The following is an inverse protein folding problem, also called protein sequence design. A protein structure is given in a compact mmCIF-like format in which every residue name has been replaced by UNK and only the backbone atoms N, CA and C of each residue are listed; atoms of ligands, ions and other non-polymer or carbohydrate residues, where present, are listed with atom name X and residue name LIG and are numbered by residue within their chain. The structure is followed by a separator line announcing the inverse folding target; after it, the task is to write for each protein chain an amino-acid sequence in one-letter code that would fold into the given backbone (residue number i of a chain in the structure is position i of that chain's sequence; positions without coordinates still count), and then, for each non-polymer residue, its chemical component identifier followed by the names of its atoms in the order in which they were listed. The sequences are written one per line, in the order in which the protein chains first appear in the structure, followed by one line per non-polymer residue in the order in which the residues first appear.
data_IF_571833814794
#
_entry.id   IF_571833814794
#
_cell.length_a   1.000
_cell.length_b   1.000
_cell.length_c   1.000
_cell.angle_alpha   90.00
_cell.angle_beta   90.00
_cell.angle_gamma   90.00
#
_symmetry.space_group_name_H-M   'P 1'
#
loop_
_entity.id
_entity.type
_entity.pdbx_description
1 polymer ?
#
# COMPACT_ATOMS: atom_id res chain seq x y z
N UNK A 1 6.53 -19.09 -5.81
CA UNK A 1 7.58 -19.94 -6.67
C UNK A 1 8.84 -19.86 -5.94
N UNK A 2 9.40 -21.14 -6.44
CA UNK A 2 10.14 -22.03 -6.07
C UNK A 2 11.46 -21.16 -6.52
N UNK A 3 12.73 -21.05 -5.72
CA UNK A 3 13.55 -20.12 -6.10
C UNK A 3 14.88 -21.24 -7.19
N UNK A 4 14.33 -22.62 -6.76
CA UNK A 4 15.39 -23.44 -7.51
C UNK A 4 14.89 -23.91 -8.98
N UNK A 5 13.33 -24.13 -9.19
CA UNK A 5 12.81 -24.79 -10.69
C UNK A 5 11.98 -23.93 -10.78
N UNK A 6 11.72 -22.69 -10.41
CA UNK A 6 10.43 -21.36 -10.94
C UNK A 6 9.48 -22.59 -10.82
N UNK A 7 8.78 -23.58 -10.39
CA UNK A 7 7.69 -23.65 -10.05
C UNK A 7 6.96 -22.78 -9.34
N UNK A 8 5.43 -22.52 -9.93
CA UNK A 8 4.58 -21.35 -9.17
C UNK A 8 3.70 -22.31 -8.53
N UNK A 9 3.09 -21.87 -7.41
CA UNK A 9 1.82 -22.58 -6.95
C UNK A 9 0.77 -21.00 -6.59
N UNK A 10 -0.43 -20.65 -6.80
CA UNK A 10 -1.61 -19.54 -6.84
C UNK A 10 -2.15 -20.07 -6.02
N UNK A 11 -2.55 -19.09 -4.85
CA UNK A 11 -4.12 -18.77 -4.34
C UNK A 11 -4.36 -17.82 -4.49
N UNK A 12 -5.96 -18.07 -4.50
CA UNK A 12 -6.89 -16.99 -4.44
C UNK A 12 -8.02 -16.94 -3.03
N UNK A 13 -7.76 -15.92 -2.38
CA UNK A 13 -8.29 -14.88 -1.18
C UNK A 13 -9.01 -13.97 -1.38
N UNK A 14 -10.14 -13.81 -1.10
CA UNK A 14 -11.11 -13.01 -1.15
C UNK A 14 -10.52 -12.13 0.30
N UNK A 15 -10.98 -10.70 -0.53
CA UNK A 15 -10.89 -9.92 0.69
C UNK A 15 -11.48 -8.58 0.60
N UNK A 16 -11.80 -7.54 1.52
CA UNK A 16 -13.12 -6.53 1.50
C UNK A 16 -12.34 -5.30 1.91
N UNK A 17 -10.91 -5.28 2.10
CA UNK A 17 -10.19 -4.17 2.41
C UNK A 17 -8.60 -4.85 2.12
N UNK A 18 -7.92 -3.72 1.63
CA UNK A 18 -6.10 -4.01 1.70
C UNK A 18 -5.54 -3.00 2.84
N UNK A 19 -4.86 -3.81 3.96
CA UNK A 19 -4.47 -3.37 5.04
C UNK A 19 -2.55 -3.24 4.53
N UNK A 20 -2.50 -2.16 4.84
CA UNK A 20 -1.07 -1.51 4.12
C UNK A 20 -0.21 -1.67 5.38
N UNK A 21 0.83 -1.83 5.17
CA UNK A 21 2.19 -1.10 6.23
C UNK A 21 2.56 -0.09 5.85
N UNK A 22 3.21 0.73 7.37
CA UNK A 22 3.74 1.77 6.65
C UNK A 22 5.42 1.47 6.81
N UNK A 23 6.24 2.27 6.00
CA UNK A 23 7.52 2.08 5.89
C UNK A 23 8.30 2.25 7.46
N UNK A 24 9.12 0.96 7.92
CA UNK A 24 9.56 1.24 9.70
C UNK A 24 10.60 2.59 8.78
N UNK A 25 10.34 3.48 10.32
CA UNK A 25 11.91 4.50 10.11
C UNK A 25 13.09 4.33 9.89
N UNK A 26 13.61 4.28 8.84
CA UNK A 26 15.43 4.32 9.32
C UNK A 26 16.02 4.66 10.24
N UNK A 27 15.64 4.25 11.26
CA UNK A 27 16.59 4.86 12.41
C UNK A 27 18.17 4.33 12.22
N UNK A 28 18.79 5.27 11.80
CA UNK A 28 20.51 5.02 11.85
C UNK A 28 20.80 4.61 13.65
N UNK A 29 21.03 3.41 13.85
CA UNK A 29 21.83 3.16 14.59
C UNK A 29 23.00 3.62 14.76
N UNK A 30 23.35 4.74 15.38
CA UNK A 30 24.63 4.87 15.60
C UNK A 30 24.92 4.14 17.18
N UNK A 31 25.68 3.59 16.84
CA UNK A 31 26.55 2.58 17.84
C UNK A 31 27.23 3.40 18.09
N UNK A 32 27.58 3.99 19.27
CA UNK A 32 28.55 4.15 20.36
C UNK A 32 29.49 3.54 21.01
N UNK A 33 30.27 2.70 19.85
CA UNK A 33 31.45 1.81 20.23
C UNK A 33 32.53 2.78 20.46
N UNK A 34 32.81 3.09 21.53
CA UNK A 34 34.29 3.50 21.89
C UNK A 34 35.12 2.65 21.39
N UNK A 35 35.76 2.88 20.93
CA UNK A 35 37.53 2.41 20.39
C UNK A 35 38.31 3.94 20.40
N UNK A 36 39.45 3.99 21.18
CA UNK A 36 40.48 4.92 20.80
C UNK A 36 41.57 4.47 19.56
N UNK A 37 41.82 4.92 18.63
CA UNK A 37 43.19 5.07 18.35
C UNK A 37 43.31 6.33 17.33
N UNK A 38 44.61 7.13 17.32
CA UNK A 38 45.33 7.94 16.77
C UNK A 38 45.57 8.30 15.20
N UNK A 39 45.62 9.42 15.10
CA UNK A 39 45.66 10.33 13.62
C UNK A 39 46.93 10.36 12.61
N UNK A 40 46.48 10.00 11.36
CA UNK A 40 47.44 10.86 9.99
C UNK A 40 46.58 10.71 8.84
N UNK A 41 47.02 12.13 8.33
CA UNK A 41 47.17 12.11 7.12
C UNK A 41 45.85 11.77 5.77
N UNK A 42 45.17 13.32 5.56
CA UNK A 42 44.83 13.92 3.95
C UNK A 42 44.73 12.82 3.30
N UNK A 43 43.77 12.79 2.52
CA UNK A 43 43.73 12.41 0.86
C UNK A 43 42.19 12.99 0.25
N UNK A 44 41.75 14.10 -0.06
CA UNK A 44 40.60 15.04 -0.06
C UNK A 44 40.25 14.13 -1.69
N UNK A 45 39.25 13.71 -1.97
CA UNK A 45 38.44 13.73 -3.95
C UNK A 45 37.29 13.10 -3.42
N UNK A 46 36.17 13.63 -3.34
CA UNK A 46 34.79 13.55 -3.40
C UNK A 46 33.44 12.23 -3.53
N UNK A 47 33.24 11.85 -2.48
CA UNK A 47 32.33 11.24 -2.27
C UNK A 47 30.44 11.95 -2.34
N UNK A 48 30.38 12.36 -3.28
CA UNK A 48 28.53 12.75 -3.23
C UNK A 48 28.00 12.20 -1.90
N UNK A 49 27.70 12.74 -1.05
CA UNK A 49 26.65 12.92 0.21
C UNK A 49 25.73 13.15 0.11
N UNK A 50 24.91 12.14 -0.26
CA UNK A 50 23.09 12.53 -0.68
C UNK A 50 22.89 12.91 1.08
N UNK A 51 22.23 13.97 1.01
CA UNK A 51 21.94 14.60 2.01
C UNK A 51 20.43 13.83 2.28
N UNK A 52 20.16 12.54 3.07
CA UNK A 52 19.35 12.08 3.11
C UNK A 52 17.85 12.56 3.54
N UNK A 53 16.96 12.94 2.78
CA UNK A 53 15.95 13.85 2.98
C UNK A 53 14.92 12.94 2.90
N UNK A 54 14.63 12.70 4.48
CA UNK A 54 13.22 12.25 5.18
C UNK A 54 12.16 11.78 4.23
N UNK A 55 12.81 10.40 3.90
CA UNK A 55 11.15 9.70 2.20
C UNK A 55 10.10 10.05 2.72
N UNK A 56 9.14 10.68 2.39
CA UNK A 56 7.49 11.04 3.02
C UNK A 56 7.10 9.33 2.68
N UNK A 57 6.68 8.86 3.49
CA UNK A 57 5.96 7.74 3.10
C UNK A 57 4.57 8.57 2.10
N UNK A 58 4.10 7.42 1.02
CA UNK A 58 3.14 7.74 0.32
C UNK A 58 2.42 6.25 0.36
N UNK A 59 1.12 6.16 -0.32
CA UNK A 59 -0.08 5.28 -0.15
C UNK A 59 0.26 4.35 -1.55
N UNK A 60 1.06 5.20 -2.46
CA UNK A 60 1.85 4.20 -3.40
C UNK A 60 2.65 3.30 -2.89
N UNK A 61 3.47 3.91 -2.44
CA UNK A 61 4.82 3.29 -1.75
C UNK A 61 4.37 1.96 -0.81
N UNK A 62 3.39 2.28 -0.25
CA UNK A 62 2.48 1.11 0.57
C UNK A 62 2.17 0.21 -0.47
N UNK A 63 1.87 0.30 -1.35
CA UNK A 63 0.76 -0.56 -2.69
C UNK A 63 1.95 -1.48 -3.09
N UNK A 64 3.35 -0.70 -3.57
CA UNK A 64 4.17 -1.00 -3.66
C UNK A 64 5.12 -2.19 -3.20
N UNK A 65 4.77 -1.93 -1.89
CA UNK A 65 5.75 -2.62 -0.66
C UNK A 65 4.73 -3.66 -0.95
N UNK A 66 3.31 -3.85 -0.53
CA UNK A 66 2.70 -5.01 -0.37
C UNK A 66 2.27 -6.02 -1.64
N UNK A 67 2.49 -5.55 -2.96
CA UNK A 67 2.42 -6.24 -4.10
C UNK A 67 4.50 -6.61 -4.62
N UNK A 68 5.08 -6.36 -4.02
CA UNK A 68 6.98 -6.12 -4.24
C UNK A 68 6.76 -8.45 -3.83
N UNK A 69 7.62 -8.74 -4.54
CA UNK A 69 7.84 -10.76 -4.17
C UNK A 69 8.93 -10.34 -3.15
N UNK A 70 8.54 -11.12 -1.83
CA UNK A 70 9.15 -11.17 -0.97
C UNK A 70 9.58 -12.77 -0.60
N UNK A 71 11.09 -13.11 0.10
CA UNK A 71 11.67 -14.27 0.29
C UNK A 71 11.24 -14.89 1.39
N UNK A 72 10.31 -16.33 1.39
CA UNK A 72 10.06 -16.56 2.56
C UNK A 72 11.23 -16.88 3.31
N UNK A 73 11.29 -16.53 4.67
CA UNK A 73 12.09 -17.02 5.99
C UNK A 73 12.76 -18.02 5.74
N UNK A 74 14.25 -18.70 6.00
CA UNK A 74 14.60 -20.30 6.18
C UNK A 74 13.56 -20.70 7.16
N UNK A 75 13.30 -20.66 8.21
CA UNK A 75 12.27 -21.45 8.91
C UNK A 75 10.89 -21.47 8.41
N UNK A 76 10.05 -20.92 7.19
CA UNK A 76 9.31 -20.80 6.46
C UNK A 76 9.30 -21.23 4.53
N UNK A 77 9.98 -22.29 4.74
CA UNK A 77 10.44 -23.24 3.97
C UNK A 77 8.74 -23.51 3.30
N UNK A 78 8.76 -23.50 1.57
CA UNK A 78 7.50 -23.90 0.63
C UNK A 78 8.00 -25.07 0.13
N UNK A 79 7.15 -26.14 0.58
CA UNK A 79 7.27 -27.57 0.04
C UNK A 79 7.10 -27.47 -2.13
N UNK A 80 8.00 -27.73 -2.28
CA UNK A 80 8.01 -27.23 -3.81
C UNK A 80 7.24 -29.01 -4.60
N UNK A 81 6.12 -29.07 -5.15
CA UNK A 81 5.88 -30.19 -5.63
C UNK A 81 6.39 -30.74 -6.87
N UNK A 82 6.73 -29.84 -7.41
CA UNK A 82 8.49 -30.41 -9.08
C UNK A 82 9.71 -30.99 -8.25
N UNK A 83 9.94 -30.25 -7.13
CA UNK A 83 11.75 -30.60 -6.42
C UNK A 83 11.38 -31.54 -5.37
N UNK A 84 9.63 -32.14 -4.93
CA UNK A 84 9.70 -33.15 -3.72
C UNK A 84 10.26 -32.82 -2.48
N UNK A 85 10.48 -31.53 -2.44
CA UNK A 85 11.32 -31.21 -1.18
C UNK A 85 11.10 -29.31 -1.06
N UNK A 86 11.02 -29.09 0.31
CA UNK A 86 11.27 -28.19 0.98
C UNK A 86 12.62 -26.87 0.40
N UNK A 87 11.95 -25.70 -0.48
CA UNK A 87 12.41 -25.22 -1.45
C UNK A 87 12.55 -23.42 -0.76
N UNK A 88 13.56 -22.92 -0.78
CA UNK A 88 13.41 -21.25 -0.67
C UNK A 88 12.87 -20.64 -1.72
N UNK A 89 11.58 -19.89 -1.73
CA UNK A 89 10.70 -19.82 -2.30
C UNK A 89 10.62 -17.86 -2.49
N UNK A 90 9.82 -17.43 -3.45
CA UNK A 90 9.32 -16.09 -3.19
C UNK A 90 7.99 -15.93 -3.13
N UNK A 91 7.35 -15.61 -2.35
CA UNK A 91 5.72 -14.94 -2.38
C UNK A 91 5.41 -14.05 -3.16
N UNK A 92 4.19 -13.65 -3.59
CA UNK A 92 3.81 -12.37 -3.84
C UNK A 92 2.78 -12.22 -3.95
N UNK A 93 2.03 -10.81 -3.78
CA UNK A 93 0.49 -10.62 -3.28
C UNK A 93 0.63 -9.89 -4.49
N UNK A 94 -0.90 -9.92 -5.14
CA UNK A 94 -1.59 -8.87 -6.56
C UNK A 94 -2.88 -8.99 -6.69
N UNK A 95 -3.60 -8.23 -7.14
CA UNK A 95 -4.75 -7.95 -7.00
C UNK A 95 -5.65 -8.72 -8.43
N UNK A 96 -6.38 -9.69 -8.36
CA UNK A 96 -6.94 -10.32 -9.58
C UNK A 96 -8.15 -9.53 -9.77
N UNK A 97 -9.00 -9.53 -8.85
CA UNK A 97 -10.00 -8.47 -9.36
C UNK A 97 -10.61 -7.10 -8.40
N UNK A 98 -10.90 -6.06 -8.71
CA UNK A 98 -10.92 -4.61 -8.66
C UNK A 98 -12.17 -4.74 -7.92
N UNK A 99 -12.67 -3.69 -6.84
CA UNK A 99 -14.09 -3.57 -6.38
C UNK A 99 -14.16 -2.85 -6.77
N UNK A 100 -15.62 -2.45 -6.72
CA UNK A 100 -15.83 -1.12 -7.23
C UNK A 100 -16.02 0.39 -6.31
N UNK A 101 -15.44 -0.42 -5.01
CA UNK A 101 -15.03 0.73 -4.06
C UNK A 101 -13.85 0.04 -3.62
N UNK A 102 -12.73 0.57 -3.16
CA UNK A 102 -11.28 0.02 -2.75
C UNK A 102 -11.12 0.62 -1.06
N UNK A 103 -10.92 0.04 -0.43
CA UNK A 103 -10.96 0.30 1.14
C UNK A 103 -9.29 -0.11 1.73
N UNK A 104 -8.77 0.76 2.15
CA UNK A 104 -7.23 0.78 2.25
C UNK A 104 -6.95 1.37 3.64
N UNK A 105 -6.60 0.46 4.57
CA UNK A 105 -6.50 0.28 6.29
C UNK A 105 -5.06 0.49 6.26
N UNK A 106 -4.23 1.59 6.81
CA UNK A 106 -2.99 2.12 7.18
C UNK A 106 -3.13 1.34 8.58
N UNK A 107 -2.22 0.37 8.79
CA UNK A 107 -1.81 0.03 9.93
C UNK A 107 -1.10 0.58 10.89
N UNK A 108 -1.40 1.73 11.59
CA UNK A 108 -0.67 2.45 12.09
C UNK A 108 -0.69 2.21 13.77
N UNK A 109 -0.14 0.76 14.03
CA UNK A 109 0.41 0.03 14.85
C UNK A 109 1.68 -0.50 15.09
N UNK A 110 3.00 -0.26 15.76
CA UNK A 110 4.31 -1.26 16.10
C UNK A 110 3.79 -1.64 17.74
N UNK A 111 4.21 -2.97 17.37
CA UNK A 111 4.48 -3.79 18.88
C UNK A 111 5.85 -3.91 19.12
N UNK A 112 6.06 -3.26 20.19
CA UNK A 112 8.02 -3.65 20.68
C UNK A 112 7.73 -5.00 21.33
N UNK A 113 7.83 -5.97 21.35
CA UNK A 113 7.88 -7.44 21.84
C UNK A 113 9.25 -7.12 23.26
N UNK A 114 10.33 -6.57 23.22
CA UNK A 114 10.87 -5.85 24.28
C UNK A 114 10.61 -5.16 24.95
N UNK A 115 9.54 -4.38 24.80
CA UNK A 115 9.25 -3.33 25.83
C UNK A 115 8.20 -3.59 25.70
N UNK A 116 7.43 -4.67 25.39
CA UNK A 116 6.14 -5.25 26.11
C UNK A 116 4.68 -3.96 25.42
N UNK A 117 5.21 -3.10 24.45
CA UNK A 117 4.41 -2.14 24.29
C UNK A 117 3.69 -1.91 23.16
N UNK A 118 2.52 -1.65 22.93
CA UNK A 118 1.78 -1.24 21.80
C UNK A 118 2.30 0.08 21.28
N UNK A 119 2.53 1.02 20.46
CA UNK A 119 2.46 2.18 20.11
C UNK A 119 1.60 2.97 18.72
N UNK A 120 1.15 3.85 18.90
CA UNK A 120 0.12 4.45 17.46
C UNK A 120 1.74 5.08 16.55
N UNK A 121 1.50 4.93 15.31
CA UNK A 121 2.22 5.35 13.89
C UNK A 121 1.34 6.55 13.76
N UNK A 122 1.80 7.75 14.52
CA UNK A 122 1.16 9.39 13.63
C UNK A 122 2.05 9.91 12.63
N UNK A 123 2.99 8.97 12.00
CA UNK A 123 3.77 9.47 11.14
C UNK A 123 2.61 10.11 9.58
N UNK A 124 2.59 11.03 9.29
CA UNK A 124 2.39 11.53 8.02
C UNK A 124 2.42 10.03 6.86
N UNK A 125 1.51 10.13 5.93
CA UNK A 125 1.15 9.38 4.48
C UNK A 125 0.40 10.12 4.14
N UNK A 126 1.10 10.41 2.71
CA UNK A 126 0.57 11.41 1.69
C UNK A 126 -0.36 9.89 0.56
N UNK A 127 -1.37 10.41 0.22
CA UNK A 127 -2.41 9.72 -0.58
C UNK A 127 -2.87 10.55 -1.78
N UNK A 128 -2.94 9.96 -3.05
CA UNK A 128 -3.05 11.22 -4.11
C UNK A 128 -4.97 11.51 -4.05
N UNK A 129 -5.36 12.09 -4.51
CA UNK A 129 -7.22 11.79 -4.72
C UNK A 129 -7.27 11.07 -6.11
N UNK A 130 -6.54 10.41 -7.20
CA UNK A 130 -6.95 9.98 -8.21
C UNK A 130 -5.76 8.73 -8.15
N UNK A 131 -5.77 7.60 -8.09
CA UNK A 131 -4.84 6.49 -7.77
C UNK A 131 -5.67 5.45 -8.87
N UNK A 132 -4.08 5.14 -9.64
CA UNK A 132 -4.31 3.87 -10.55
C UNK A 132 -4.07 2.32 -9.96
N UNK A 133 -4.77 1.22 -10.58
CA UNK A 133 -4.26 0.01 -9.32
C UNK A 133 -3.59 -0.58 -10.91
N UNK A 134 -3.90 -0.53 -12.08
CA UNK A 134 -3.09 -1.32 -12.89
C UNK A 134 -2.03 -2.08 -12.21
N UNK A 135 -1.07 -1.33 -12.20
CA UNK A 135 0.37 -1.69 -11.68
C UNK A 135 0.66 -2.70 -10.90
N UNK A 136 -0.75 -2.93 -9.94
CA UNK A 136 -0.65 -3.47 -8.56
C UNK A 136 -1.98 -5.09 -9.11
N UNK A 137 -2.21 -5.11 -10.44
CA UNK A 137 -2.83 -6.12 -10.93
C UNK A 137 -2.05 -7.36 -11.62
N UNK A 138 -2.20 -8.55 -11.11
CA UNK A 138 -2.49 -9.97 -11.21
C UNK A 138 -1.24 -9.85 -13.13
N UNK A 139 -2.23 -9.70 -13.39
CA UNK A 139 -2.35 -9.35 -15.41
C UNK A 139 -1.11 -8.82 -15.51
N UNK A 140 -1.33 -7.38 -14.86
CA UNK A 140 0.11 -6.04 -14.96
C UNK A 140 1.44 -6.93 -14.40
N UNK A 141 1.55 -7.75 -13.62
CA UNK A 141 2.83 -8.07 -13.02
C UNK A 141 3.08 -9.43 -13.90
N UNK A 142 2.16 -10.30 -14.00
CA UNK A 142 2.29 -11.52 -15.06
C UNK A 142 3.30 -10.48 -16.42
N UNK A 143 2.35 -9.95 -16.92
CA UNK A 143 2.60 -9.13 -18.26
C UNK A 143 4.44 -8.37 -18.13
N UNK A 144 4.92 -7.78 -17.16
CA UNK A 144 5.97 -7.26 -17.11
C UNK A 144 6.82 -8.35 -16.80
N UNK A 145 6.46 -9.29 -16.11
CA UNK A 145 7.60 -10.27 -15.91
C UNK A 145 7.66 -10.99 -17.16
N UNK A 146 6.86 -11.68 -17.65
CA UNK A 146 7.21 -12.69 -19.09
C UNK A 146 6.66 -11.93 -20.28
N UNK A 147 6.51 -11.05 -20.43
CA UNK A 147 6.19 -10.08 -21.73
C UNK A 147 5.26 -10.31 -22.06
N UNK A 148 4.84 -10.32 -23.88
CA UNK A 148 3.46 -11.18 -24.19
C UNK A 148 3.30 -12.38 -24.35
N UNK A 149 4.28 -13.47 -23.83
CA UNK A 149 4.94 -14.88 -23.92
C UNK A 149 3.67 -15.58 -22.79
N UNK A 150 2.73 -14.88 -21.90
CA UNK A 150 1.76 -15.83 -21.33
C UNK A 150 0.64 -16.36 -21.80
N UNK A 151 0.15 -17.15 -21.97
CA UNK A 151 -0.53 -18.15 -22.32
C UNK A 151 -2.15 -17.68 -21.75
N UNK A 152 -3.10 -17.83 -22.27
CA UNK A 152 -4.52 -17.75 -21.36
C UNK A 152 -4.67 -18.87 -20.25
N UNK A 153 -4.26 -18.66 -19.07
CA UNK A 153 -4.70 -19.60 -18.10
C UNK A 153 -5.65 -20.52 -18.26
N UNK A 154 -5.71 -21.58 -18.12
CA UNK A 154 -6.49 -22.40 -18.51
C UNK A 154 -7.77 -22.12 -17.27
N UNK A 155 -8.50 -22.07 -17.71
CA UNK A 155 -9.43 -21.73 -16.80
C UNK A 155 -10.66 -20.64 -16.90
N UNK A 156 -10.74 -19.99 -18.42
CA UNK A 156 -11.23 -19.27 -18.81
C UNK A 156 -12.93 -19.52 -18.32
N UNK A 157 -13.65 -19.87 -18.00
CA UNK A 157 -14.92 -19.25 -17.37
C UNK A 157 -15.42 -18.14 -17.93
N UNK A 158 -15.51 -17.92 -19.18
CA UNK A 158 -16.47 -17.06 -19.71
C UNK A 158 -16.74 -15.66 -19.12
N UNK A 159 -16.49 -15.13 -18.41
CA UNK A 159 -16.28 -13.51 -17.26
C UNK A 159 -15.65 -12.87 -17.66
N UNK A 160 -14.20 -12.91 -18.61
CA UNK A 160 -12.81 -12.13 -18.51
C UNK A 160 -13.00 -10.99 -19.31
N UNK A 161 -13.94 -11.00 -20.50
CA UNK A 161 -14.45 -10.15 -21.15
C UNK A 161 -15.22 -9.20 -20.36
N UNK A 162 -15.56 -8.86 -19.59
CA UNK A 162 -15.92 -7.86 -18.51
C UNK A 162 -14.72 -7.01 -17.94
N UNK A 163 -13.74 -7.95 -16.87
CA UNK A 163 -12.52 -7.62 -16.92
C UNK A 163 -11.34 -6.34 -17.40
N UNK A 164 -12.19 -6.24 -18.61
CA UNK A 164 -11.19 -5.81 -19.89
C UNK A 164 -11.84 -4.32 -20.43
N UNK A 165 -13.25 -4.31 -19.43
CA UNK A 165 -13.79 -2.58 -19.41
C UNK A 165 -13.69 -2.11 -18.52
N UNK A 166 -13.76 -2.76 -16.93
CA UNK A 166 -13.40 -2.31 -15.84
C UNK A 166 -12.22 -1.46 -15.78
N UNK A 167 -12.27 -0.04 -15.67
CA UNK A 167 -11.19 1.41 -15.25
C UNK A 167 -10.53 0.52 -14.09
N UNK A 168 -8.91 0.50 -14.33
CA UNK A 168 -8.39 0.59 -12.79
C UNK A 168 -7.92 1.88 -12.49
N UNK A 169 -8.31 3.20 -12.63
CA UNK A 169 -8.89 4.40 -12.61
C UNK A 169 -9.54 4.54 -11.11
N UNK A 170 -9.39 5.12 -10.09
CA UNK A 170 -10.02 5.19 -9.34
C UNK A 170 -10.10 6.91 -8.67
N UNK A 171 -11.21 7.29 -8.03
CA UNK A 171 -11.07 8.67 -6.77
C UNK A 171 -11.30 8.62 -5.67
N UNK A 172 -10.64 9.03 -4.48
CA UNK A 172 -10.74 9.18 -2.81
C UNK A 172 -12.06 9.99 -3.17
N UNK A 173 -12.84 9.20 -2.29
CA UNK A 173 -14.02 10.22 -1.76
C UNK A 173 -14.47 10.05 0.04
N UNK A 174 -13.50 9.54 0.69
CA UNK A 174 -13.37 9.35 1.80
C UNK A 174 -11.97 9.08 2.37
N UNK A 175 -12.05 10.12 3.75
CA UNK A 175 -10.45 9.76 4.38
C UNK A 175 -11.36 9.64 5.86
N UNK A 176 -10.84 8.32 6.59
CA UNK A 176 -11.24 8.45 8.36
C UNK A 176 -10.25 8.79 8.64
N UNK A 177 -10.11 9.20 9.37
CA UNK A 177 -8.41 9.87 10.46
C UNK A 177 -8.73 9.38 12.22
N UNK A 178 -7.84 8.87 12.70
CA UNK A 178 -8.20 8.89 13.70
C UNK A 178 -6.61 9.74 14.78
N UNK A 179 -7.10 10.29 15.66
CA UNK A 179 -6.68 11.48 16.51
C UNK A 179 -6.42 10.53 18.12
N UNK A 180 -5.34 10.63 19.03
CA UNK A 180 -5.06 9.99 20.54
C UNK A 180 -4.28 9.07 19.90
N UNK A 181 -4.53 8.04 21.22
CA UNK A 181 -3.66 6.83 21.60
C UNK A 181 -4.33 5.89 20.85
N UNK A 182 -3.52 4.32 20.80
CA UNK A 182 -4.15 3.18 20.59
C UNK A 182 -5.30 2.16 21.08
N UNK A 183 -5.34 3.07 22.44
CA UNK A 183 -6.65 2.52 23.88
C UNK A 183 -7.63 3.66 23.96
N UNK A 184 -7.33 4.74 23.29
CA UNK A 184 -8.39 5.70 23.11
C UNK A 184 -8.29 7.03 22.42
N UNK A 185 -9.13 7.31 21.47
CA UNK A 185 -8.71 8.48 20.61
C UNK A 185 -10.21 9.02 20.02
N UNK A 186 -9.82 10.03 19.28
CA UNK A 186 -11.47 10.58 18.12
C UNK A 186 -11.37 9.87 16.88
N UNK A 187 -12.45 9.52 16.02
CA UNK A 187 -12.64 9.40 14.28
C UNK A 187 -13.27 10.96 14.11
N UNK A 188 -12.58 11.30 13.03
CA UNK A 188 -13.24 12.57 11.96
C UNK A 188 -13.04 11.59 10.64
N UNK A 189 -14.59 11.88 9.75
CA UNK A 189 -14.46 11.61 8.39
C UNK A 189 -14.31 12.80 7.67
N UNK A 190 -13.32 12.98 6.31
CA UNK A 190 -13.41 13.69 5.72
C UNK A 190 -14.21 12.93 4.44
N UNK A 191 -15.43 13.71 3.58
CA UNK A 191 -15.90 13.38 2.69
C UNK A 191 -16.27 13.96 1.55
N UNK A 192 -16.14 13.38 0.39
CA UNK A 192 -16.02 14.23 -0.87
C UNK A 192 -17.20 13.90 -1.64
N UNK A 193 -18.57 15.12 -1.68
CA UNK A 193 -20.05 15.33 -2.22
C UNK A 193 -19.75 16.10 -3.56
N UNK A 194 -20.02 15.91 -4.67
CA UNK A 194 -19.96 17.04 -5.73
C UNK A 194 -18.96 17.62 -5.76
N UNK A 195 -17.79 17.41 -5.75
CA UNK A 195 -16.76 17.84 -5.88
C UNK A 195 -16.53 18.88 -4.94
N UNK A 196 -16.93 18.79 -3.89
CA UNK A 196 -16.75 19.77 -2.55
C UNK A 196 -16.34 18.97 -1.28
N UNK A 197 -15.18 18.95 -0.32
CA UNK A 197 -14.79 18.36 0.77
C UNK A 197 -16.14 18.63 1.75
N UNK A 198 -15.78 17.74 2.82
CA UNK A 198 -16.80 17.87 4.12
C UNK A 198 -16.36 17.67 5.38
N UNK A 199 -15.83 17.81 6.18
CA UNK A 199 -15.34 17.40 7.49
C UNK A 199 -16.62 17.05 8.54
N UNK A 200 -16.68 15.56 8.61
CA UNK A 200 -18.14 14.83 9.35
C UNK A 200 -17.10 15.05 10.59
N UNK A 201 -17.51 15.39 12.07
CA UNK A 201 -16.93 15.19 13.55
C UNK A 201 -17.85 15.19 14.04
N UNK A 202 -18.23 14.19 14.86
CA UNK A 202 -19.58 13.58 15.34
C UNK A 202 -20.93 14.71 14.61
N UNK A 203 -21.36 15.42 15.28
CA UNK A 203 -22.66 16.33 14.51
C UNK A 203 -22.53 17.12 13.82
N UNK A 204 -21.35 17.65 13.20
CA UNK A 204 -20.32 18.66 12.83
C UNK A 204 -19.95 18.45 11.30
N UNK A 205 -20.64 18.85 10.67
CA UNK A 205 -20.30 18.97 9.40
C UNK A 205 -20.01 20.38 8.87
N UNK A 206 -18.61 20.25 8.62
CA UNK A 206 -18.47 21.62 8.09
C UNK A 206 -17.32 21.71 6.47
N UNK A 207 -17.96 22.12 5.71
CA UNK A 207 -16.76 22.18 4.30
C UNK A 207 -15.28 22.86 4.58
N UNK A 208 -14.59 21.76 4.15
CA UNK A 208 -13.33 21.97 4.09
C UNK A 208 -12.58 22.29 2.47
N UNK A 209 -11.20 23.24 2.37
CA UNK A 209 -10.58 23.27 1.58
C UNK A 209 -9.53 21.69 0.94
N UNK A 210 -9.50 20.88 -0.23
CA UNK A 210 -8.65 19.94 -0.11
C UNK A 210 -7.84 19.73 0.49
N UNK A 211 -7.02 20.76 0.16
CA UNK A 211 -5.94 21.62 1.12
C UNK A 211 -5.19 20.68 2.36
N UNK A 212 -6.58 21.12 3.23
CA UNK A 212 -6.92 20.46 4.37
C UNK A 212 -7.23 18.89 4.76
N UNK A 213 -7.74 18.33 3.69
CA UNK A 213 -7.98 16.54 3.57
C UNK A 213 -6.66 16.04 3.00
N UNK A 214 -5.44 16.57 2.35
CA UNK A 214 -4.08 15.71 1.89
C UNK A 214 -3.37 16.20 2.96
N UNK A 215 -3.31 16.99 4.01
CA UNK A 215 -2.75 17.50 5.19
C UNK A 215 -3.01 16.52 6.25
N UNK A 216 -4.55 15.39 6.27
CA UNK A 216 -5.30 14.55 6.89
C UNK A 216 -4.31 13.72 7.11
N UNK A 217 -4.21 12.97 8.36
CA UNK A 217 -3.38 11.55 8.93
C UNK A 217 -4.49 10.63 8.14
N UNK A 218 -4.60 10.42 7.10
CA UNK A 218 -5.42 9.09 6.84
C UNK A 218 -5.03 7.60 7.89
N UNK A 219 -6.25 7.00 8.41
CA UNK A 219 -6.65 6.15 8.82
C UNK A 219 -7.16 4.91 7.57
N UNK A 220 -7.73 4.94 7.66
CA UNK A 220 -8.74 4.41 5.85
C UNK A 220 -9.50 5.38 4.79
N UNK A 221 -8.79 5.08 4.15
CA UNK A 221 -8.89 5.83 2.55
C UNK A 221 -10.24 4.83 1.91
N UNK A 222 -10.91 5.81 1.23
CA UNK A 222 -12.21 5.04 0.24
C UNK A 222 -12.11 5.06 -1.05
N UNK A 223 -11.70 4.65 -1.92
CA UNK A 223 -11.58 5.15 -3.57
C UNK A 223 -12.69 3.92 -3.98
N UNK A 224 -13.47 5.45 -5.06
CA UNK A 224 -14.50 4.65 -6.09
C UNK A 224 -14.15 4.35 -7.18
N UNK A 225 -13.99 3.55 -7.92
CA UNK A 225 -13.91 3.23 -9.69
C UNK A 225 -14.05 4.88 -10.71
N UNK A 226 -13.34 5.49 -11.03
CA UNK A 226 -13.82 6.42 -12.18
C UNK A 226 -15.11 6.77 -12.79
N UNK A 227 -15.78 5.31 -13.30
CA UNK A 227 -16.20 5.36 -14.32
C UNK A 227 -17.57 5.73 -13.75
N UNK A 228 -17.62 4.70 -12.07
CA UNK A 228 -19.20 4.95 -11.05
C UNK A 228 -19.01 6.49 -10.68
N UNK A 229 -17.62 7.33 -10.54
CA UNK A 229 -17.55 8.70 -10.23
C UNK A 229 -18.74 9.14 -10.45
N UNK A 230 -17.88 9.57 -12.25
CA UNK A 230 -19.21 10.34 -13.08
C UNK A 230 -20.13 10.20 -13.48
N UNK A 231 -20.65 8.50 -13.25
CA UNK A 231 -22.37 7.94 -13.56
C UNK A 231 -22.75 9.21 -12.05
N UNK A 232 -22.39 8.69 -10.89
CA UNK A 232 -23.02 9.65 -9.65
C UNK A 232 -23.01 11.06 -9.36
N UNK A 233 -21.78 11.86 -9.65
CA UNK A 233 -21.78 13.24 -9.57
C UNK A 233 -22.50 14.06 -11.23
N UNK A 234 -23.00 13.54 -11.87
CA UNK A 234 -23.83 13.55 -13.31
C UNK A 234 -25.48 13.29 -13.27
N UNK A 235 -25.71 12.54 -11.73
CA UNK A 235 -26.84 12.25 -11.85
C UNK A 235 -27.71 13.18 -10.51
N UNK A 236 -27.00 14.39 -9.89
CA UNK A 236 -27.50 15.56 -9.35
C UNK A 236 -28.25 16.60 -9.96
N UNK A 237 -29.30 16.51 -9.46
CA UNK A 237 -30.44 17.04 -10.81
C UNK A 237 -30.17 18.66 -11.27
N UNK A 238 -31.39 18.86 -12.38
CA UNK A 238 -31.31 20.32 -12.49
C UNK A 238 -32.46 21.10 -11.43
N UNK A 239 -31.86 22.06 -11.48
CA UNK A 239 -32.71 22.87 -10.44
C UNK A 239 -34.16 23.29 -10.38
#
# INVERSE_FOLDING_TARGET
MCMACGFTSTTYDPCVDISLDLEPHQVTAHGKTSAKSHPSSNSEANGFSSTQIPTTSTLIGCLDRFTRPERLGSDQKFFCQQCQVSQESLKQMSIRKLPLVSCFHIKRFEHSHTRKMSRKVDRYLQFPFSLDMAPYLSSSILRSRFGNRVFSFEGDDGDDVAANEMSSEFELFAVVTHSGKLDAGHYVTYLRLSNQWYKCDDAWITRVNENVVRAAQGYMMFYVQKMLYYRASAQVCPS
#
